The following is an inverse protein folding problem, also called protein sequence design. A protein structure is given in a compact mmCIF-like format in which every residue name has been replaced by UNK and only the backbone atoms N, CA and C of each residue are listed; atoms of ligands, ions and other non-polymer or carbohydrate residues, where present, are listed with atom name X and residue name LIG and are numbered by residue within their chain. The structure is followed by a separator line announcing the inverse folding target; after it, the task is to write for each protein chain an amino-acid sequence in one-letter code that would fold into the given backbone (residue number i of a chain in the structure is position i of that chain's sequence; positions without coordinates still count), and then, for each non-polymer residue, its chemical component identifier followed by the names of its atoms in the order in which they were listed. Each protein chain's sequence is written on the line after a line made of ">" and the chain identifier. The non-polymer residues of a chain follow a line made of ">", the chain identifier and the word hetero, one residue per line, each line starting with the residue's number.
data_IF_028598861149
#
_entry.id   IF_028598861149
#
_cell.length_a   1.000
_cell.length_b   1.000
_cell.length_c   1.000
_cell.angle_alpha   90.00
_cell.angle_beta   90.00
_cell.angle_gamma   90.00
#
_symmetry.space_group_name_H-M   'P 1'
#
loop_
_entity.id
_entity.type
_entity.pdbx_description
1 polymer ?
#
# COMPACT_ATOMS: atom_id res chain seq x y z
N UNK A 1 15.95 -23.55 4.85
CA UNK A 1 14.50 -23.05 5.25
C UNK A 1 13.30 -22.78 4.43
N UNK A 2 12.22 -22.63 5.16
CA UNK A 2 10.97 -22.59 4.44
C UNK A 2 10.49 -21.24 4.83
N UNK A 3 10.93 -20.12 3.76
CA UNK A 3 10.71 -18.89 4.07
C UNK A 3 8.97 -18.80 3.49
N UNK A 4 8.32 -18.26 4.66
CA UNK A 4 6.75 -17.76 4.39
C UNK A 4 6.02 -18.47 4.73
N UNK A 5 6.66 -19.81 5.59
CA UNK A 5 5.38 -20.45 6.14
C UNK A 5 4.46 -19.78 6.71
N UNK A 6 3.40 -20.21 7.03
CA UNK A 6 1.88 -19.50 7.28
C UNK A 6 1.15 -18.89 6.32
N UNK A 7 2.03 -18.67 5.16
CA UNK A 7 0.98 -17.43 4.18
C UNK A 7 0.97 -18.19 2.88
N UNK A 8 0.09 -17.84 2.14
CA UNK A 8 0.41 -18.81 0.69
C UNK A 8 1.47 -18.48 0.07
N UNK A 9 1.91 -17.72 -0.06
CA UNK A 9 3.53 -17.58 -0.64
C UNK A 9 5.11 -17.91 0.20
N UNK A 10 5.65 -18.46 -1.52
CA UNK A 10 7.21 -18.96 -0.85
C UNK A 10 7.91 -17.40 -0.96
N UNK A 11 8.95 -17.59 0.34
CA UNK A 11 9.83 -16.35 0.46
C UNK A 11 9.10 -14.72 0.17
N UNK A 12 8.40 -14.41 0.93
CA UNK A 12 7.54 -13.36 0.35
C UNK A 12 8.60 -11.93 0.55
N UNK A 13 9.80 -12.10 1.20
CA UNK A 13 10.59 -10.79 1.72
C UNK A 13 11.85 -11.32 1.22
N UNK A 14 11.26 -11.72 -0.12
CA UNK A 14 12.85 -12.39 -0.80
C UNK A 14 14.52 -12.19 -0.34
N UNK A 15 14.08 -13.39 1.09
CA UNK A 15 15.43 -13.81 1.62
C UNK A 15 16.51 -14.73 0.61
N UNK A 16 15.55 -15.29 0.29
CA UNK A 16 16.40 -16.97 -0.79
C UNK A 16 17.30 -15.71 -1.46
N UNK A 17 18.27 -16.28 -1.89
CA UNK A 17 19.52 -15.49 -2.55
C UNK A 17 19.35 -15.77 -4.27
N UNK A 18 18.79 -17.22 -4.56
CA UNK A 18 18.51 -18.20 -6.12
C UNK A 18 17.14 -17.83 -5.68
N UNK A 19 15.86 -17.07 -5.24
CA UNK A 19 14.51 -16.64 -5.49
C UNK A 19 14.18 -18.18 -6.04
N UNK A 20 14.46 -19.29 -5.34
CA UNK A 20 13.90 -20.79 -6.01
C UNK A 20 12.27 -20.30 -5.69
N UNK A 21 11.97 -19.69 -5.18
CA UNK A 21 9.91 -19.67 -5.00
C UNK A 21 9.48 -18.67 -5.74
N UNK A 22 10.25 -18.25 -6.64
CA UNK A 22 9.42 -17.35 -7.84
C UNK A 22 10.16 -18.01 -8.76
N UNK A 23 9.14 -17.49 -9.89
CA UNK A 23 9.48 -17.50 -11.43
C UNK A 23 10.01 -16.58 -12.25
N UNK A 24 10.80 -16.17 -12.34
CA UNK A 24 11.70 -14.86 -12.76
C UNK A 24 11.80 -14.66 -14.37
N UNK A 25 11.23 -13.31 -15.05
CA UNK A 25 11.59 -13.00 -16.34
C UNK A 25 12.66 -12.20 -16.34
N UNK A 26 13.26 -12.07 -17.30
CA UNK A 26 14.59 -11.14 -17.22
C UNK A 26 15.64 -10.91 -16.38
N UNK A 27 16.03 -9.82 -16.35
CA UNK A 27 16.65 -9.62 -15.13
C UNK A 27 16.21 -9.19 -14.25
N UNK A 28 15.87 -10.31 -13.12
CA UNK A 28 15.59 -10.50 -11.92
C UNK A 28 16.44 -11.07 -10.62
N UNK A 29 16.70 -10.52 -9.61
CA UNK A 29 17.65 -10.78 -8.87
C UNK A 29 17.29 -10.66 -6.81
N UNK A 30 18.20 -11.07 -6.42
CA UNK A 30 17.41 -10.82 -4.78
C UNK A 30 18.89 -9.27 -4.72
N UNK A 31 18.29 -8.66 -4.09
CA UNK A 31 19.24 -7.67 -3.90
C UNK A 31 19.49 -7.46 -2.45
N UNK A 32 20.65 -7.03 -1.37
CA UNK A 32 20.85 -7.10 -0.88
C UNK A 32 21.56 -5.18 -0.43
N UNK A 33 20.58 -4.51 0.74
CA UNK A 33 21.42 -3.34 0.93
C UNK A 33 22.28 -3.24 1.81
N UNK A 34 23.15 -1.91 1.82
CA UNK A 34 24.25 -1.15 3.29
C UNK A 34 23.90 -2.09 4.51
N UNK A 35 22.15 -1.88 5.07
CA UNK A 35 22.11 -2.55 5.99
C UNK A 35 21.48 -4.03 6.18
N UNK A 36 22.57 -4.66 5.19
CA UNK A 36 21.81 -5.91 5.08
C UNK A 36 19.87 -6.47 4.89
N UNK A 37 18.99 -4.93 4.35
CA UNK A 37 17.94 -5.64 3.88
C UNK A 37 18.18 -6.74 2.70
N UNK A 38 16.97 -7.37 2.59
CA UNK A 38 16.24 -8.27 1.47
C UNK A 38 15.46 -7.39 0.37
N UNK A 39 15.75 -7.17 -0.89
CA UNK A 39 14.56 -7.05 -1.67
C UNK A 39 15.03 -8.08 -3.19
N UNK A 40 14.21 -7.74 -3.56
CA UNK A 40 13.64 -8.04 -5.33
C UNK A 40 14.30 -7.43 -5.72
N UNK A 41 15.38 -7.08 -6.66
CA UNK A 41 15.47 -6.21 -7.98
C UNK A 41 15.13 -6.17 -9.41
N UNK A 42 14.62 -5.85 -9.73
CA UNK A 42 14.25 -5.66 -11.45
C UNK A 42 14.66 -4.77 -12.20
N UNK A 43 15.56 -5.01 -13.18
CA UNK A 43 16.64 -4.33 -14.06
C UNK A 43 16.78 -4.45 -15.18
N UNK A 44 18.03 -4.14 -16.15
CA UNK A 44 17.77 -4.28 -17.46
C UNK A 44 16.86 -3.32 -18.13
N UNK A 45 17.17 -3.10 -19.50
CA UNK A 45 15.85 -2.70 -20.57
C UNK A 45 14.97 -3.35 -21.21
N UNK A 46 15.51 -4.58 -21.36
CA UNK A 46 14.34 -5.72 -21.53
C UNK A 46 13.29 -5.45 -20.38
N UNK A 47 11.79 -6.32 -20.34
CA UNK A 47 10.86 -6.74 -19.12
C UNK A 47 11.67 -7.91 -17.96
N UNK A 48 11.31 -7.43 -16.92
CA UNK A 48 11.91 -7.72 -15.91
C UNK A 48 10.51 -8.31 -14.64
N UNK A 49 10.40 -9.36 -14.26
CA UNK A 49 9.26 -10.14 -13.50
C UNK A 49 9.28 -10.96 -12.60
N UNK A 50 8.98 -10.97 -11.56
CA UNK A 50 8.96 -11.95 -10.13
C UNK A 50 7.30 -12.22 -10.50
N UNK A 51 7.16 -13.71 -10.43
CA UNK A 51 5.45 -14.20 -10.28
C UNK A 51 5.57 -15.44 -9.43
N UNK A 52 4.44 -16.19 -9.20
CA UNK A 52 4.12 -16.95 -8.13
C UNK A 52 2.80 -17.80 -8.19
N UNK A 53 2.51 -18.75 -8.56
CA UNK A 53 1.56 -19.50 -8.18
C UNK A 53 0.50 -19.22 -7.16
N UNK A 54 -0.17 -18.98 -6.76
CA UNK A 54 -0.77 -18.57 -5.31
C UNK A 54 -1.81 -19.94 -5.30
N UNK A 55 -2.16 -20.57 -4.15
CA UNK A 55 -3.04 -21.86 -4.03
C UNK A 55 -3.80 -21.64 -2.89
N UNK A 56 -4.91 -22.19 -2.60
CA UNK A 56 -5.47 -22.84 -1.44
C UNK A 56 -6.55 -21.09 -0.87
N UNK A 57 -6.51 -20.08 -2.17
CA UNK A 57 -7.15 -18.87 -1.78
C UNK A 57 -8.96 -20.05 -1.66
N UNK A 58 -9.73 -19.60 -0.42
CA UNK A 58 -10.71 -19.74 -0.53
C UNK A 58 -11.69 -19.44 -1.97
N UNK A 59 -12.60 -20.15 -2.34
CA UNK A 59 -13.48 -19.79 -3.90
C UNK A 59 -14.51 -18.42 -2.92
N UNK A 60 -14.44 -17.52 -3.90
CA UNK A 60 -15.38 -16.25 -3.75
C UNK A 60 -15.16 -15.29 -2.17
N UNK A 61 -14.20 -15.60 -2.38
CA UNK A 61 -13.19 -14.64 -1.05
C UNK A 61 -12.86 -13.39 -1.27
N UNK A 62 -13.08 -11.87 -0.64
CA UNK A 62 -12.09 -11.17 -1.38
C UNK A 62 -10.96 -11.24 -0.69
N UNK A 63 -9.73 -10.82 -1.12
CA UNK A 63 -8.72 -10.69 -0.83
C UNK A 63 -7.96 -9.34 -1.45
N UNK A 64 -6.83 -8.69 -0.70
CA UNK A 64 -5.96 -8.24 -0.82
C UNK A 64 -4.70 -8.49 -1.45
N UNK A 65 -3.93 -8.26 -2.52
CA UNK A 65 -2.73 -8.75 -2.84
C UNK A 65 -2.28 -7.48 -2.61
N UNK A 66 -0.74 -7.29 -2.05
CA UNK A 66 0.49 -6.03 -2.37
C UNK A 66 1.86 -6.67 -2.04
N UNK A 67 2.26 -5.48 -2.30
CA UNK A 67 3.82 -5.12 -2.56
C UNK A 67 4.74 -3.99 -1.82
N UNK A 68 5.45 -3.96 -1.12
CA UNK A 68 6.09 -2.62 -1.31
C UNK A 68 6.87 -2.76 -2.67
N UNK A 69 6.82 -1.40 -3.48
CA UNK A 69 7.40 -1.32 -4.80
C UNK A 69 8.10 0.16 -4.67
N UNK A 70 9.16 0.01 -5.00
CA UNK A 70 10.12 1.45 -5.45
C UNK A 70 10.65 1.25 -6.92
N UNK A 71 10.41 2.25 -7.57
CA UNK A 71 10.45 2.46 -8.99
C UNK A 71 12.22 3.70 -8.46
N UNK A 72 12.94 3.42 -9.23
CA UNK A 72 13.98 4.31 -8.91
C UNK A 72 13.70 6.01 -9.07
N UNK A 73 13.99 6.42 -7.52
CA UNK A 73 13.63 7.91 -7.45
C UNK A 73 14.42 8.69 -8.59
N UNK A 74 13.25 9.80 -8.92
CA UNK A 74 13.82 10.38 -9.97
C UNK A 74 13.61 9.90 -11.34
N UNK A 75 13.40 8.59 -11.39
CA UNK A 75 13.40 7.61 -13.36
C UNK A 75 11.90 7.39 -13.22
N UNK A 76 11.69 6.79 -14.46
CA UNK A 76 10.18 6.18 -14.73
C UNK A 76 10.06 5.13 -15.46
N UNK A 77 9.84 3.98 -14.56
CA UNK A 77 9.48 2.40 -15.36
C UNK A 77 8.19 2.01 -15.11
N UNK A 78 6.70 1.59 -15.83
CA UNK A 78 6.05 1.00 -15.65
C UNK A 78 6.05 -0.02 -14.60
N UNK A 79 5.34 -0.46 -13.56
CA UNK A 79 5.55 -1.83 -12.70
C UNK A 79 4.08 -2.03 -12.44
N UNK A 80 3.72 -3.13 -12.87
CA UNK A 80 2.84 -3.82 -12.80
C UNK A 80 2.69 -4.95 -11.70
N UNK A 81 1.97 -4.44 -10.15
CA UNK A 81 1.78 -5.73 -9.38
C UNK A 81 0.04 -6.31 -10.00
N UNK A 82 0.33 -7.88 -10.34
CA UNK A 82 -1.08 -8.44 -10.25
C UNK A 82 -2.04 -9.38 -9.69
N UNK A 83 -3.15 -9.75 -9.53
CA UNK A 83 -3.15 -10.75 -8.81
C UNK A 83 -4.97 -10.81 -9.12
N UNK A 84 -5.64 -12.23 -9.39
CA UNK A 84 -7.32 -12.27 -9.49
C UNK A 84 -7.52 -11.80 -10.54
N UNK A 85 -6.79 -11.40 -12.01
CA UNK A 85 -7.29 -10.34 -12.58
C UNK A 85 -7.78 -8.96 -12.61
N UNK A 86 -6.32 -8.82 -11.49
CA UNK A 86 -6.45 -7.42 -11.49
C UNK A 86 -5.41 -6.78 -11.28
N UNK A 87 -4.94 -5.46 -11.31
CA UNK A 87 -4.17 -5.33 -11.97
C UNK A 87 -3.49 -3.80 -10.81
N UNK A 88 -2.66 -3.17 -10.51
CA UNK A 88 -2.48 -1.80 -10.33
C UNK A 88 -0.84 -1.69 -10.63
N UNK A 89 -0.38 -0.17 -11.08
CA UNK A 89 0.75 0.48 -11.99
C UNK A 89 1.12 0.98 -11.56
N UNK A 90 2.27 1.57 -11.00
CA UNK A 90 3.31 2.30 -10.21
C UNK A 90 4.43 2.87 -10.79
N UNK A 91 4.47 4.02 -11.44
CA UNK A 91 5.22 4.26 -12.68
C UNK A 91 6.25 4.73 -12.55
N UNK A 92 6.27 5.83 -11.30
CA UNK A 92 7.66 6.77 -10.58
C UNK A 92 6.98 6.53 -8.66
N UNK A 93 7.84 6.50 -7.91
CA UNK A 93 7.76 6.53 -6.83
C UNK A 93 8.31 7.73 -6.11
N UNK A 94 7.00 8.68 -6.05
CA UNK A 94 6.80 10.12 -5.43
C UNK A 94 6.42 10.35 -4.53
N UNK A 95 7.23 9.20 -3.43
CA UNK A 95 6.51 9.62 -1.72
C UNK A 95 7.73 8.53 -1.01
N UNK A 96 8.55 9.43 0.19
CA UNK A 96 9.19 8.54 0.78
C UNK A 96 8.81 8.17 1.98
N UNK A 97 9.05 6.84 2.11
CA UNK A 97 8.70 5.83 3.67
C UNK A 97 9.08 6.89 4.46
N UNK A 98 8.04 7.57 5.25
CA UNK A 98 8.59 8.19 6.53
C UNK A 98 8.32 7.55 8.17
N UNK A 99 8.06 6.20 7.97
CA UNK A 99 6.98 5.67 9.17
C UNK A 99 8.41 5.11 9.90
N UNK A 100 8.55 5.54 11.18
CA UNK A 100 10.20 5.37 11.61
C UNK A 100 9.97 3.45 12.19
N UNK A 101 9.15 3.31 12.14
CA UNK A 101 9.05 1.60 12.24
C UNK A 101 9.37 0.59 11.42
N UNK A 102 9.12 1.61 10.31
CA UNK A 102 9.37 0.82 8.99
C UNK A 102 10.75 0.10 8.62
N UNK A 103 11.23 -0.78 7.94
CA UNK A 103 12.97 -1.42 7.64
C UNK A 103 12.49 -0.69 6.67
N UNK A 104 12.00 -0.12 5.83
CA UNK A 104 12.52 0.69 4.86
C UNK A 104 12.29 2.27 4.32
N UNK A 105 12.05 2.79 5.87
CA UNK A 105 12.00 4.12 6.66
C UNK A 105 13.34 4.72 5.59
N UNK A 106 13.57 6.02 5.32
CA UNK A 106 14.11 6.83 4.36
C UNK A 106 14.20 6.54 2.73
N UNK A 107 13.08 5.35 2.20
CA UNK A 107 13.48 5.19 1.03
C UNK A 107 12.21 5.08 0.26
N UNK A 108 12.27 5.22 -1.38
CA UNK A 108 11.10 5.49 -1.95
C UNK A 108 9.81 4.21 -1.58
N UNK A 109 10.44 2.91 -1.23
CA UNK A 109 9.15 2.26 -1.07
C UNK A 109 7.82 2.26 -0.70
N UNK A 110 7.22 2.19 -1.23
CA UNK A 110 5.51 2.31 -0.93
C UNK A 110 4.84 1.03 -0.86
N UNK A 111 3.51 0.94 -0.32
CA UNK A 111 2.59 -0.29 -0.43
C UNK A 111 1.80 -0.27 -1.52
N UNK A 112 2.13 -1.05 -2.58
CA UNK A 112 1.14 -1.12 -3.73
C UNK A 112 -0.10 -1.93 -3.59
N UNK A 113 -1.27 -1.84 -3.86
CA UNK A 113 -2.00 -3.19 -3.56
C UNK A 113 -3.48 -3.24 -4.59
N UNK A 114 -3.66 -4.67 -5.06
CA UNK A 114 -4.71 -4.90 -5.52
C UNK A 114 -6.03 -5.90 -5.07
N UNK A 115 -6.81 -5.60 -5.13
CA UNK A 115 -8.16 -6.35 -4.29
C UNK A 115 -9.18 -6.92 -5.21
N UNK A 116 -9.30 -8.34 -5.20
CA UNK A 116 -9.72 -9.48 -5.93
C UNK A 116 -10.71 -10.53 -5.35
N UNK A 117 -11.23 -11.07 -6.29
CA UNK A 117 -12.54 -12.05 -5.75
C UNK A 117 -11.88 -13.21 -6.06
N UNK A 118 -11.22 -14.43 -5.32
CA UNK A 118 -10.63 -15.49 -5.30
C UNK A 118 -11.26 -16.68 -6.45
N UNK A 119 -11.01 -16.86 -7.78
CA UNK A 119 -11.43 -17.26 -8.24
C UNK A 119 -12.08 -19.38 -7.89
N UNK A 120 -12.91 -19.04 -8.59
CA UNK A 120 -13.65 -20.87 -8.50
C UNK A 120 -12.50 -21.96 -8.11
N UNK A 121 -11.15 -21.90 -8.63
CA UNK A 121 -10.62 -22.85 -8.40
C UNK A 121 -9.08 -22.77 -7.27
N UNK A 122 -9.59 -21.37 -7.00
CA UNK A 122 -9.02 -21.37 -5.02
C UNK A 122 -7.51 -20.38 -5.66
N UNK A 123 -6.81 -20.48 -6.98
CA UNK A 123 -5.88 -20.03 -7.26
C UNK A 123 -5.73 -18.79 -8.00
N UNK A 124 -4.49 -18.01 -8.06
CA UNK A 124 -4.25 -17.23 -8.92
C UNK A 124 -2.60 -17.28 -9.05
N UNK A 125 -2.21 -16.31 -9.91
CA UNK A 125 -0.86 -15.53 -10.30
C UNK A 125 -1.12 -14.58 -9.90
N UNK A 126 0.39 -14.53 -9.16
CA UNK A 126 0.64 -13.07 -8.42
C UNK A 126 1.89 -12.44 -9.25
N UNK A 127 1.96 -11.62 -9.49
CA UNK A 127 2.96 -11.18 -10.68
C UNK A 127 3.37 -9.64 -10.45
N UNK A 128 4.49 -9.34 -9.81
CA UNK A 128 5.33 -8.19 -10.16
C UNK A 128 6.06 -7.63 -11.29
N UNK A 129 5.99 -7.03 -12.43
CA UNK A 129 6.32 -6.83 -13.90
C UNK A 129 7.11 -5.33 -13.78
N UNK A 130 8.07 -4.94 -14.18
CA UNK A 130 9.18 -4.14 -14.39
C UNK A 130 8.98 -3.42 -16.13
N UNK A 131 8.28 -3.02 -17.12
CA UNK A 131 8.39 -2.94 -18.00
C UNK A 131 9.67 -2.77 -19.21
N UNK A 132 9.72 -3.25 -20.00
CA UNK A 132 10.91 -2.46 -21.04
C UNK A 132 11.29 -1.43 -21.29
N UNK A 133 11.80 -0.89 -22.25
CA UNK A 133 12.17 0.38 -22.64
C UNK A 133 12.96 1.73 -21.47
N UNK A 134 13.04 1.03 -20.43
CA UNK A 134 13.52 1.84 -19.45
C UNK A 134 14.72 0.85 -18.51
N UNK A 135 15.65 1.81 -18.32
CA UNK A 135 16.95 1.04 -17.84
C UNK A 135 16.93 1.05 -16.01
N UNK A 136 15.95 2.28 -15.87
CA UNK A 136 15.32 2.45 -14.39
C UNK A 136 15.01 1.21 -13.53
N UNK A 137 16.12 0.95 -12.43
CA UNK A 137 15.76 -0.16 -11.24
C UNK A 137 14.32 0.11 -10.47
N UNK A 138 13.99 -1.12 -10.34
CA UNK A 138 12.58 -1.78 -9.65
C UNK A 138 13.35 -1.96 -8.53
N UNK A 139 12.47 -1.78 -7.01
CA UNK A 139 12.76 -3.01 -6.20
C UNK A 139 11.41 -3.31 -5.86
N UNK A 140 11.31 -4.41 -5.18
CA UNK A 140 10.16 -5.14 -4.55
C UNK A 140 10.38 -5.61 -3.18
N UNK A 141 9.72 -5.62 -2.18
CA UNK A 141 9.59 -6.17 -0.81
C UNK A 141 8.60 -6.66 -0.51
N UNK A 142 8.22 -7.44 0.72
CA UNK A 142 7.31 -7.75 1.50
C UNK A 142 5.84 -7.67 0.59
N UNK A 143 5.55 -8.88 -0.05
CA UNK A 143 4.66 -9.40 -0.85
C UNK A 143 3.66 -10.54 0.01
N UNK A 144 2.36 -9.87 0.29
CA UNK A 144 1.46 -10.11 0.85
C UNK A 144 0.02 -10.24 0.15
N UNK A 145 -0.70 -11.46 0.57
CA UNK A 145 -2.06 -11.67 0.32
C UNK A 145 -2.72 -12.20 1.54
N UNK A 146 -3.98 -11.49 1.63
CA UNK A 146 -4.53 -11.31 2.83
C UNK A 146 -6.34 -11.42 2.13
N UNK A 147 -7.26 -12.01 3.37
CA UNK A 147 -8.87 -12.33 3.11
C UNK A 147 -9.19 -11.00 3.62
N UNK A 148 -9.60 -9.96 2.94
CA UNK A 148 -10.24 -8.89 3.62
C UNK A 148 -11.12 -8.43 2.58
N UNK A 149 -11.69 -7.71 2.90
CA UNK A 149 -13.37 -7.03 1.59
C UNK A 149 -13.24 -5.68 2.22
N UNK A 150 -12.39 -4.79 1.63
CA UNK A 150 -12.33 -3.43 1.73
C UNK A 150 -13.64 -3.11 0.91
N UNK A 151 -14.55 -1.81 1.52
CA UNK A 151 -15.62 -1.41 1.10
C UNK A 151 -15.47 -1.42 -0.64
N UNK A 152 -16.54 -1.18 -1.11
CA UNK A 152 -16.92 -0.24 -2.55
C UNK A 152 -18.06 0.30 -2.81
N UNK A 153 -18.23 1.21 -3.46
CA UNK A 153 -19.48 2.21 -3.90
C UNK A 153 -19.63 2.75 -5.18
N UNK A 154 -20.16 1.77 -6.16
CA UNK A 154 -20.84 2.11 -7.88
C UNK A 154 -20.48 3.56 -7.77
N UNK A 155 -20.01 4.04 -8.78
CA UNK A 155 -19.50 5.17 -9.89
C UNK A 155 -18.48 5.73 -8.86
N UNK A 156 -17.81 5.30 -7.91
CA UNK A 156 -16.26 6.43 -7.54
C UNK A 156 -15.15 5.02 -7.63
N UNK A 157 -14.13 6.33 -8.12
CA UNK A 157 -13.00 5.63 -8.47
C UNK A 157 -12.16 4.64 -7.52
N UNK A 158 -11.90 5.45 -6.11
CA UNK A 158 -11.94 5.19 -4.68
C UNK A 158 -12.92 4.77 -3.56
N UNK A 159 -12.95 4.18 -2.58
CA UNK A 159 -14.22 4.19 -1.48
C UNK A 159 -13.18 3.84 -0.77
N UNK A 160 -13.41 4.09 0.59
CA UNK A 160 -12.57 4.22 1.71
C UNK A 160 -13.51 4.15 2.72
N UNK A 161 -14.01 3.07 3.76
CA UNK A 161 -14.89 3.12 4.74
C UNK A 161 -13.85 3.10 6.27
N UNK A 162 -12.94 2.57 6.26
CA UNK A 162 -11.75 2.32 7.02
C UNK A 162 -12.08 1.00 7.48
N UNK A 163 -13.03 -0.06 7.35
CA UNK A 163 -13.73 -1.16 8.14
C UNK A 163 -13.00 -2.09 7.69
N UNK A 164 -12.39 -2.19 6.92
CA UNK A 164 -11.70 -3.37 6.38
C UNK A 164 -10.15 -3.25 5.76
N UNK A 165 -9.72 -2.42 6.76
CA UNK A 165 -7.69 -1.71 6.24
C UNK A 165 -7.21 -2.80 6.59
N UNK A 166 -6.23 -3.66 5.42
CA UNK A 166 -5.50 -4.56 6.00
C UNK A 166 -4.04 -4.25 6.85
N UNK A 167 -3.62 -3.13 6.37
CA UNK A 167 -2.42 -2.17 7.09
C UNK A 167 -2.44 -0.92 6.18
N UNK A 168 -1.83 0.40 7.07
CA UNK A 168 -1.72 1.04 6.78
C UNK A 168 -3.29 2.20 6.88
N UNK A 169 -3.20 2.96 6.03
CA UNK A 169 -4.43 4.19 6.34
C UNK A 169 -5.57 4.47 5.08
N UNK A 170 -5.86 3.06 4.07
CA UNK A 170 -6.68 3.22 3.13
C UNK A 170 -5.59 3.29 2.05
N UNK A 171 -6.16 4.64 1.34
CA UNK A 171 -5.29 5.11 0.05
C UNK A 171 -4.46 5.90 0.28
N UNK A 172 -4.21 6.39 1.06
CA UNK A 172 -2.94 7.18 2.01
C UNK A 172 -1.59 6.32 2.19
N UNK A 173 -0.90 7.49 2.26
CA UNK A 173 0.81 7.24 2.33
C UNK A 173 1.29 8.39 3.91
N UNK A 174 1.83 7.92 4.32
CA UNK A 174 2.51 9.21 5.76
C UNK A 174 2.93 10.26 4.81
N UNK A 175 2.88 11.34 4.89
CA UNK A 175 3.67 12.51 4.17
C UNK A 175 4.68 12.81 5.30
N UNK A 176 4.97 14.00 5.03
CA UNK A 176 6.72 14.72 5.11
C UNK A 176 6.75 15.22 7.10
N UNK A 177 5.16 15.48 7.27
CA UNK A 177 4.96 15.92 8.98
C UNK A 177 5.60 15.14 9.74
N UNK A 178 6.48 16.00 10.13
CA UNK A 178 7.55 15.92 11.59
C UNK A 178 8.74 14.81 11.18
N UNK A 179 9.07 14.76 9.78
CA UNK A 179 10.18 13.92 9.18
C UNK A 179 9.85 12.37 9.05
N UNK A 180 11.17 11.35 9.38
CA UNK A 180 11.05 9.82 9.90
C UNK A 180 10.23 9.99 11.17
N UNK A 181 8.77 9.63 11.53
CA UNK A 181 8.56 9.72 13.16
C UNK A 181 7.44 8.07 13.07
N UNK A 182 7.16 7.69 14.02
CA UNK A 182 6.08 6.86 14.48
C UNK A 182 4.17 7.53 14.43
N UNK A 183 4.31 7.69 13.22
CA UNK A 183 3.53 8.90 12.99
C UNK A 183 1.67 8.49 14.34
N UNK A 184 1.77 9.61 14.71
CA UNK A 184 0.23 10.18 15.18
C UNK A 184 -0.86 10.18 14.60
N UNK A 185 -0.90 9.11 13.77
CA UNK A 185 -2.09 9.20 12.59
C UNK A 185 -2.49 7.66 12.76
N UNK A 186 -3.29 7.00 13.02
CA UNK A 186 -3.85 5.60 12.74
C UNK A 186 -5.53 5.48 12.28
N UNK A 187 -5.99 4.26 12.14
CA UNK A 187 -7.04 3.81 12.63
C UNK A 187 -7.46 3.61 13.69
N UNK A 188 -8.71 4.64 14.06
CA UNK A 188 -8.95 4.54 15.35
C UNK A 188 -10.11 3.12 15.12
N UNK A 189 -10.79 2.56 16.90
CA UNK A 189 -11.80 2.26 16.72
C UNK A 189 -12.80 2.51 17.79
N UNK A 190 -13.98 1.93 17.78
CA UNK A 190 -15.14 2.71 18.31
C UNK A 190 -15.20 1.98 19.55
N UNK A 191 -14.88 2.72 20.93
CA UNK A 191 -15.68 2.24 21.92
C UNK A 191 -15.86 3.27 23.00
N UNK A 192 -17.38 3.02 22.76
CA UNK A 192 -18.47 3.72 23.01
C UNK A 192 -18.45 3.53 24.82
N UNK A 193 -18.59 4.89 25.74
CA UNK A 193 -18.37 6.02 25.43
C UNK A 193 -17.17 6.55 25.20
N UNK A 194 -16.21 6.63 25.72
CA UNK A 194 -14.91 6.72 26.03
C UNK A 194 -14.47 7.30 24.83
N UNK A 195 -14.55 6.65 23.19
CA UNK A 195 -14.24 6.91 22.41
C UNK A 195 -14.77 8.14 21.51
N UNK A 196 -16.14 8.79 21.86
CA UNK A 196 -17.36 9.86 21.36
C UNK A 196 -16.97 11.10 22.00
N UNK A 197 -17.41 11.85 21.59
CA UNK A 197 -17.66 13.23 22.01
C UNK A 197 -18.95 13.07 23.21
N UNK A 198 -18.37 14.69 24.43
CA UNK A 198 -18.87 14.25 25.44
C UNK A 198 -18.40 13.74 27.00
N UNK A 199 -17.45 12.16 26.49
CA UNK A 199 -17.09 11.56 27.18
C UNK A 199 -15.94 12.28 28.14
N UNK A 200 -15.62 12.86 29.24
CA UNK A 200 -14.73 13.37 30.21
C UNK A 200 -13.79 15.03 29.00
N UNK A 201 -15.18 15.96 28.55
CA UNK A 201 -15.15 16.66 27.90
C UNK A 201 -14.26 16.25 26.49
N UNK A 202 -14.07 15.50 25.90
CA UNK A 202 -13.64 14.84 24.25
C UNK A 202 -14.43 15.78 23.80
N UNK A 203 -13.83 16.85 22.84
CA UNK A 203 -14.84 17.83 21.80
C UNK A 203 -15.12 17.08 20.67
N UNK A 204 -14.66 15.85 19.86
CA UNK A 204 -14.88 15.21 18.75
C UNK A 204 -15.22 13.47 19.09
N UNK A 205 -15.40 12.91 18.00
CA UNK A 205 -15.81 11.54 17.86
C UNK A 205 -14.35 10.86 17.61
N UNK A 206 -13.77 9.97 18.02
CA UNK A 206 -12.79 9.11 17.33
C UNK A 206 -13.36 8.54 16.05
N UNK A 207 -14.32 7.79 16.08
CA UNK A 207 -15.00 7.37 15.49
C UNK A 207 -16.33 7.82 14.56
N UNK A 208 -16.30 8.21 12.97
CA UNK A 208 -17.76 9.12 12.70
C UNK A 208 -18.76 8.37 12.61
N UNK A 209 -18.57 6.98 12.10
CA UNK A 209 -19.40 6.10 11.47
C UNK A 209 -18.80 4.77 11.44
N UNK A 210 -19.79 3.70 11.33
CA UNK A 210 -19.14 2.23 11.53
C UNK A 210 -18.61 2.18 12.75
N UNK A 211 -17.63 0.96 12.63
CA UNK A 211 -16.59 1.00 14.00
C UNK A 211 -14.69 1.42 14.02
N UNK A 212 -14.76 1.98 12.91
CA UNK A 212 -13.27 2.90 12.41
C UNK A 212 -13.30 4.16 11.85
N UNK A 213 -12.12 4.69 11.74
CA UNK A 213 -12.14 5.90 10.75
C UNK A 213 -10.62 6.25 11.04
N UNK A 214 -10.43 6.93 10.30
CA UNK A 214 -8.72 7.85 10.40
C UNK A 214 -8.69 8.48 11.00
N UNK A 215 -7.95 8.47 11.94
CA UNK A 215 -7.51 9.66 12.93
C UNK A 215 -6.26 10.15 13.06
N UNK A 216 -5.81 11.66 13.30
CA UNK A 216 -4.95 12.38 13.40
C UNK A 216 -4.84 12.62 14.84
N UNK A 217 -3.98 12.37 15.05
CA UNK A 217 -3.86 13.30 17.06
C UNK A 217 -2.78 14.12 17.00
N UNK A 218 -2.87 15.25 17.40
CA UNK A 218 -1.79 17.01 17.45
C UNK A 218 -0.68 16.30 16.83
N UNK A 219 -0.98 16.15 15.10
CA UNK A 219 0.13 15.57 14.04
C UNK A 219 1.29 17.14 14.28
N UNK A 220 2.40 16.46 13.15
CA UNK A 220 3.44 17.98 13.35
C UNK A 220 2.78 18.55 12.25
N UNK A 221 3.71 19.68 12.22
CA UNK A 221 3.91 20.99 10.84
C UNK A 221 4.31 19.97 10.02
N UNK A 222 3.44 19.78 8.43
CA UNK A 222 3.71 19.09 7.37
C UNK A 222 2.72 18.65 6.71
N UNK A 223 2.68 18.14 5.40
CA UNK A 223 1.80 17.18 5.02
C UNK A 223 1.39 15.36 5.77
N UNK A 224 0.70 15.57 6.44
CA UNK A 224 0.11 14.01 7.58
C UNK A 224 -0.05 13.19 6.81
N UNK A 225 -0.72 13.21 5.60
CA UNK A 225 -1.00 12.21 4.78
C UNK A 225 -1.42 12.42 2.90
N UNK A 226 -0.98 11.82 2.22
CA UNK A 226 -0.80 11.66 1.04
C UNK A 226 -1.70 10.68 0.38
N UNK A 227 -2.46 10.66 -0.90
CA UNK A 227 -2.01 9.71 -2.09
C UNK A 227 -1.74 9.65 -2.99
N UNK A 228 -1.11 8.63 -4.03
CA UNK A 228 -0.17 8.41 -5.02
C UNK A 228 -0.65 7.99 -5.92
N UNK A 229 -0.25 8.46 -7.21
CA UNK A 229 -1.31 7.74 -8.19
C UNK A 229 -1.78 5.90 -8.28
N UNK A 230 -1.10 5.28 -7.58
CA UNK A 230 -1.27 3.91 -7.60
C UNK A 230 -2.22 3.87 -6.31
N UNK A 231 -2.69 4.45 -5.61
CA UNK A 231 -3.33 4.57 -4.60
C UNK A 231 -4.96 5.23 -4.99
N UNK A 232 -4.92 6.00 -5.80
CA UNK A 232 -5.95 7.11 -6.75
C UNK A 232 -5.28 7.09 -7.88
N UNK A 233 -5.69 6.08 -8.64
CA UNK A 233 -5.28 6.30 -10.09
C UNK A 233 -6.35 7.59 -10.98
N UNK A 234 -5.95 8.67 -11.04
CA UNK A 234 -7.12 9.71 -11.28
C UNK A 234 -5.99 9.71 -12.62
N UNK A 235 -6.62 10.07 -13.89
CA UNK A 235 -6.15 10.04 -15.40
C UNK A 235 -6.01 11.53 -15.84
N UNK A 236 -5.42 12.10 -16.22
CA UNK A 236 -5.07 13.22 -16.96
C UNK A 236 -6.09 13.59 -17.55
N UNK A 237 -6.71 14.88 -17.44
CA UNK A 237 -7.89 15.59 -18.75
C UNK A 237 -8.98 15.35 -17.94
N UNK A 238 -9.29 14.61 -16.78
CA UNK A 238 -10.58 14.52 -16.42
C UNK A 238 -10.84 15.07 -14.92
N UNK A 239 -11.97 15.01 -14.47
CA UNK A 239 -12.26 16.19 -13.46
C UNK A 239 -12.82 14.57 -12.26
N UNK A 240 -12.60 15.51 -10.89
CA UNK A 240 -12.95 14.34 -9.93
C UNK A 240 -13.56 14.68 -8.88
N UNK A 241 -14.57 14.26 -8.03
CA UNK A 241 -15.00 14.93 -6.90
C UNK A 241 -14.36 14.19 -5.72
N UNK A 242 -13.99 14.77 -4.64
CA UNK A 242 -13.30 14.09 -3.53
C UNK A 242 -14.12 14.70 -2.45
N UNK A 243 -14.65 13.84 -1.59
CA UNK A 243 -16.05 13.93 -0.77
C UNK A 243 -15.42 13.03 0.89
N UNK A 244 -15.64 13.77 1.58
CA UNK A 244 -15.29 12.60 3.15
C UNK A 244 -16.04 13.24 4.20
N UNK A 245 -16.37 12.25 5.28
CA UNK A 245 -17.02 13.09 6.82
C UNK A 245 -15.56 13.11 7.09
N UNK A 246 -15.75 14.55 7.99
CA UNK A 246 -14.47 14.71 9.36
C UNK A 246 -14.89 15.61 10.15
N UNK A 247 -14.46 15.40 11.00
CA UNK A 247 -14.46 16.32 12.42
C UNK A 247 -12.78 16.78 12.47
N UNK A 248 -13.33 17.84 13.29
CA UNK A 248 -11.49 18.82 13.71
C UNK A 248 -12.12 19.58 15.04
N UNK A 249 -11.11 19.13 16.13
CA UNK A 249 -11.30 20.16 17.16
C UNK A 249 -11.68 21.62 17.39
N UNK A 250 -10.46 21.96 16.34
CA UNK A 250 -9.77 23.50 16.13
C UNK A 250 -9.60 23.94 14.57
N UNK A 251 -10.43 25.24 14.47
CA UNK A 251 -10.72 25.51 13.21
C UNK A 251 -9.29 26.04 12.81
N UNK A 252 -8.74 25.91 11.87
CA UNK A 252 -7.68 25.72 10.82
C UNK A 252 -6.76 24.64 11.22
N UNK A 253 -6.83 23.61 11.90
CA UNK A 253 -5.56 22.88 12.47
C UNK A 253 -5.19 21.99 11.56
N UNK A 254 -6.07 22.07 10.48
CA UNK A 254 -5.85 21.06 9.32
C UNK A 254 -6.40 21.86 8.33
N UNK A 255 -5.69 21.51 6.67
CA UNK A 255 -6.42 22.09 5.81
C UNK A 255 -6.28 20.47 4.90
N UNK A 256 -7.64 20.79 4.04
CA UNK A 256 -7.26 20.07 2.34
C UNK A 256 -6.22 20.37 1.70
N UNK A 257 -5.44 20.09 0.86
CA UNK A 257 -4.40 20.15 -0.34
C UNK A 257 -4.17 19.00 -1.29
N UNK A 258 -4.16 20.09 -2.48
CA UNK A 258 -4.06 19.16 -3.46
C UNK A 258 -2.55 19.51 -4.66
N UNK A 259 -2.03 18.61 -5.29
CA UNK A 259 -0.79 18.63 -5.92
C UNK A 259 -0.71 17.80 -6.71
N UNK A 260 0.42 17.82 -7.95
CA UNK A 260 0.53 17.15 -9.07
C UNK A 260 2.44 17.34 -9.15
#
# INVERSE_FOLDING_TARGET
>A
VAWGQGTPLKDPGFNDRALTGWTKTGTAARDTDEQSRNSAALSGTAEAALSQSVTGLKPGKRYTASALIEVEPGATRRTVLSAGGKSVAVERSTAEDFVAASDWHGTSFQRAKVNFTAPANGRTTLRIEAAAGSTARVRADDVRIVENAPATRPGTLVYEDFEAVDQGWGPFLKGDAGGSTDPRTSVSQLNAPYTQSGWNGKLIDDVLGGKESLKSHEENTGLVYRTAPWTVPMKDGHRYEVAFDYQSSHAGAYSWVDGY
#
